data_IF_607944919375
#
_entry.id   IF_607944919375
#
_cell.length_a   1.000
_cell.length_b   1.000
_cell.length_c   1.000
_cell.angle_alpha   90.00
_cell.angle_beta   90.00
_cell.angle_gamma   90.00
#
_symmetry.space_group_name_H-M   'P 1'
#
loop_
_entity.id
_entity.type
_entity.pdbx_description
1 polymer ?
#
# COMPACT_ATOMS: atom_id res chain seq x y z
N UNK A 1 -10.03 -6.58 -29.87
CA UNK A 1 -8.30 -7.83 -30.03
C UNK A 1 -8.99 -8.59 -29.32
N UNK A 2 -8.34 -9.74 -30.43
CA UNK A 2 -8.38 -11.34 -29.44
C UNK A 2 -6.83 -11.66 -28.39
N UNK A 3 -7.34 -11.92 -26.93
CA UNK A 3 -6.22 -12.05 -26.26
C UNK A 3 -6.04 -13.52 -26.22
N UNK A 4 -4.52 -14.22 -26.32
CA UNK A 4 -3.92 -15.26 -25.75
C UNK A 4 -3.15 -14.83 -25.01
N UNK A 5 -3.17 -15.73 -23.54
CA UNK A 5 -2.31 -15.93 -22.87
C UNK A 5 -2.84 -16.20 -21.40
N UNK A 6 -2.22 -15.93 -19.92
CA UNK A 6 -2.85 -16.01 -18.44
C UNK A 6 -2.57 -14.93 -17.62
N UNK A 7 -2.99 -14.86 -17.36
CA UNK A 7 -2.65 -14.48 -15.97
C UNK A 7 -2.27 -14.92 -14.64
N UNK A 8 -1.69 -14.90 -13.66
CA UNK A 8 -0.99 -15.95 -12.69
C UNK A 8 -1.70 -15.34 -11.34
N UNK A 9 -2.00 -13.87 -11.45
CA UNK A 9 -2.93 -13.45 -10.30
C UNK A 9 -3.62 -12.61 -10.30
N UNK A 10 -5.03 -13.15 -10.27
CA UNK A 10 -6.35 -12.55 -11.14
C UNK A 10 -7.47 -12.48 -10.22
N UNK A 11 -6.97 -11.36 -9.22
CA UNK A 11 -8.14 -11.07 -7.99
C UNK A 11 -9.53 -10.67 -8.79
N UNK A 12 -11.05 -11.24 -7.82
CA UNK A 12 -11.92 -10.58 -8.00
C UNK A 12 -12.38 -11.41 -9.67
N UNK A 13 -12.30 -12.55 -9.65
CA UNK A 13 -12.66 -13.70 -11.28
C UNK A 13 -14.23 -12.84 -11.67
N UNK A 14 -15.18 -12.79 -10.42
CA UNK A 14 -16.18 -12.21 -10.91
C UNK A 14 -16.76 -10.95 -11.26
N UNK A 15 -15.37 -9.94 -11.16
CA UNK A 15 -15.81 -9.14 -11.57
C UNK A 15 -16.21 -8.61 -13.26
N UNK A 16 -17.05 -7.63 -13.66
CA UNK A 16 -18.04 -7.36 -14.77
C UNK A 16 -16.62 -7.15 -15.83
N UNK A 17 -15.07 -6.90 -15.24
CA UNK A 17 -14.60 -6.92 -16.50
C UNK A 17 -12.95 -6.48 -15.92
N UNK A 18 -12.14 -6.79 -16.42
CA UNK A 18 -10.91 -6.34 -16.04
C UNK A 18 -10.24 -5.69 -16.86
N UNK A 19 -9.14 -4.83 -16.52
CA UNK A 19 -7.95 -3.89 -17.26
C UNK A 19 -6.98 -5.23 -17.20
N UNK A 20 -6.24 -5.68 -18.48
CA UNK A 20 -5.57 -6.03 -18.90
C UNK A 20 -4.35 -5.89 -19.70
N UNK A 21 -3.19 -5.72 -19.54
CA UNK A 21 -2.22 -5.96 -20.30
C UNK A 21 -1.34 -6.78 -21.01
N UNK A 22 -1.40 -6.62 -22.15
CA UNK A 22 -1.22 -7.52 -23.42
C UNK A 22 0.25 -7.02 -24.36
N UNK A 23 0.87 -7.39 -24.95
CA UNK A 23 1.33 -7.03 -26.33
C UNK A 23 0.27 -6.80 -27.29
N UNK A 24 0.85 -6.08 -28.13
CA UNK A 24 0.24 -5.32 -29.46
C UNK A 24 1.68 -5.37 -30.14
N UNK A 25 1.03 -5.30 -31.15
CA UNK A 25 1.80 -4.26 -32.30
C UNK A 25 3.01 -3.33 -32.06
N UNK A 26 2.48 -2.15 -31.29
CA UNK A 26 3.30 -1.20 -30.87
C UNK A 26 3.74 -1.36 -29.72
N UNK A 27 3.80 -2.56 -29.43
CA UNK A 27 3.92 -2.82 -27.64
C UNK A 27 2.85 -3.11 -26.37
N UNK A 28 3.44 -3.02 -25.28
CA UNK A 28 2.78 -3.21 -24.33
C UNK A 28 1.13 -2.26 -24.06
N UNK A 29 0.18 -2.84 -24.49
CA UNK A 29 -0.84 -1.97 -24.62
C UNK A 29 -1.93 -2.55 -23.30
N UNK A 30 -2.74 -1.86 -22.91
CA UNK A 30 -3.83 -2.00 -22.00
C UNK A 30 -5.07 -2.20 -22.76
N UNK A 31 -5.93 -3.02 -21.94
CA UNK A 31 -7.38 -4.00 -22.47
C UNK A 31 -8.45 -3.58 -21.77
N UNK A 32 -9.61 -3.39 -21.68
CA UNK A 32 -10.89 -3.43 -21.19
C UNK A 32 -11.49 -4.84 -21.94
N UNK A 33 -11.71 -6.35 -20.76
CA UNK A 33 -11.27 -7.43 -21.33
C UNK A 33 -12.88 -7.93 -19.88
N UNK A 34 -14.29 -7.38 -20.57
CA UNK A 34 -15.58 -7.97 -20.05
C UNK A 34 -15.07 -9.36 -19.84
N UNK A 35 -16.45 -9.71 -18.62
CA UNK A 35 -16.82 -11.44 -18.33
C UNK A 35 -17.82 -11.29 -19.33
N UNK A 36 -18.91 -10.62 -19.91
CA UNK A 36 -19.92 -10.70 -20.38
C UNK A 36 -19.50 -10.16 -21.90
N UNK A 37 -19.90 -10.75 -23.07
CA UNK A 37 -19.71 -9.72 -24.41
C UNK A 37 -20.95 -8.90 -24.62
N UNK A 38 -20.82 -7.96 -25.31
CA UNK A 38 -21.89 -7.36 -25.76
C UNK A 38 -23.58 -8.14 -26.09
N UNK A 39 -23.38 -9.21 -26.68
CA UNK A 39 -24.35 -10.23 -26.75
C UNK A 39 -24.83 -11.12 -26.20
N UNK A 40 -24.26 -10.89 -24.60
CA UNK A 40 -24.16 -11.58 -23.89
C UNK A 40 -23.74 -12.79 -23.19
N UNK A 41 -22.67 -13.15 -24.60
CA UNK A 41 -22.06 -14.67 -24.70
C UNK A 41 -20.70 -14.28 -23.26
N UNK A 42 -20.45 -15.29 -23.14
CA UNK A 42 -19.02 -15.45 -21.99
C UNK A 42 -18.35 -15.57 -22.76
N UNK A 43 -17.33 -14.50 -22.41
CA UNK A 43 -15.88 -14.20 -22.77
C UNK A 43 -15.00 -15.30 -22.49
N UNK A 44 -13.97 -15.01 -23.51
CA UNK A 44 -12.65 -16.15 -23.39
C UNK A 44 -11.88 -16.26 -22.21
N UNK A 45 -12.32 -16.47 -20.93
CA UNK A 45 -11.41 -16.30 -19.99
C UNK A 45 -11.50 -16.96 -19.07
N UNK A 46 -10.57 -18.51 -19.09
CA UNK A 46 -11.44 -19.39 -18.28
C UNK A 46 -10.22 -19.62 -16.99
N UNK A 47 -11.02 -19.73 -16.23
CA UNK A 47 -10.60 -20.03 -14.51
C UNK A 47 -9.57 -21.06 -14.34
N UNK A 48 -8.31 -21.44 -14.51
CA UNK A 48 -7.73 -22.64 -14.14
C UNK A 48 -8.25 -23.35 -12.29
N UNK A 49 -7.00 -21.91 -11.49
CA UNK A 49 -7.54 -22.44 -9.75
C UNK A 49 -7.51 -21.07 -9.02
N UNK A 50 -8.08 -21.41 -8.09
CA UNK A 50 -8.15 -20.08 -6.93
C UNK A 50 -6.90 -20.94 -6.07
N UNK A 51 -6.32 -19.58 -5.61
CA UNK A 51 -4.99 -19.07 -4.94
C UNK A 51 -5.58 -19.77 -3.36
N UNK A 52 -4.77 -20.55 -2.69
CA UNK A 52 -4.78 -20.74 -1.38
C UNK A 52 -3.57 -19.88 -0.69
N UNK A 53 -4.73 -18.78 0.03
CA UNK A 53 -3.52 -17.83 0.10
C UNK A 53 -3.37 -17.62 2.08
N UNK A 54 -2.11 -17.43 2.26
CA UNK A 54 -1.89 -17.25 4.08
C UNK A 54 -3.13 -15.95 4.88
N UNK A 55 -3.14 -15.03 4.49
CA UNK A 55 -4.19 -13.94 4.43
C UNK A 55 -4.99 -13.84 2.99
N UNK A 56 -5.87 -12.60 2.95
CA UNK A 56 -6.71 -12.19 2.07
C UNK A 56 -7.96 -12.79 1.94
N UNK A 57 -8.14 -13.96 2.28
CA UNK A 57 -8.88 -15.32 2.60
C UNK A 57 -10.11 -15.20 2.09
N UNK A 58 -11.27 -14.27 1.93
CA UNK A 58 -12.43 -14.43 1.90
C UNK A 58 -12.12 -13.72 0.28
N UNK A 59 -11.14 -13.04 -0.36
CA UNK A 59 -10.81 -12.49 -1.29
C UNK A 59 -10.58 -13.50 -2.66
N UNK A 60 -11.68 -13.62 -3.65
CA UNK A 60 -10.86 -14.95 -4.87
C UNK A 60 -10.04 -14.22 -5.15
N UNK A 61 -8.95 -14.79 -5.55
CA UNK A 61 -7.91 -14.80 -6.28
C UNK A 61 -7.20 -15.80 -7.30
N UNK A 62 -7.58 -15.90 -8.43
CA UNK A 62 -7.33 -17.08 -9.32
C UNK A 62 -6.07 -17.34 -10.43
N UNK A 63 -5.55 -18.22 -11.11
CA UNK A 63 -5.18 -17.93 -12.25
C UNK A 63 -6.24 -18.21 -13.58
N UNK A 64 -5.52 -17.74 -14.29
CA UNK A 64 -6.76 -17.51 -15.58
C UNK A 64 -5.59 -17.34 -16.86
N UNK A 65 -6.58 -18.29 -17.42
CA UNK A 65 -6.34 -17.91 -19.15
C UNK A 65 -7.00 -17.82 -19.94
N UNK A 66 -6.73 -16.47 -21.04
CA UNK A 66 -7.31 -16.41 -22.49
C UNK A 66 -7.26 -17.14 -23.30
N UNK A 67 -8.47 -17.38 -23.83
CA UNK A 67 -8.60 -18.78 -25.01
C UNK A 67 -9.54 -17.45 -26.07
N UNK A 68 -8.47 -16.79 -26.86
CA UNK A 68 -9.24 -15.81 -27.82
C UNK A 68 -10.17 -14.99 -27.18
N UNK A 69 -10.07 -14.54 -25.60
CA UNK A 69 -10.64 -13.57 -25.10
C UNK A 69 -10.83 -12.09 -26.03
N UNK A 70 -12.25 -11.21 -26.34
CA UNK A 70 -12.07 -10.11 -26.50
C UNK A 70 -12.23 -9.15 -25.60
N UNK A 71 -11.05 -8.21 -26.36
CA UNK A 71 -10.73 -6.78 -25.65
C UNK A 71 -10.42 -5.73 -26.37
N UNK A 72 -10.67 -4.53 -25.85
CA UNK A 72 -11.41 -3.38 -25.85
C UNK A 72 -9.88 -2.87 -25.77
N UNK A 73 -9.47 -1.73 -26.79
CA UNK A 73 -8.24 -1.22 -26.37
C UNK A 73 -8.23 0.08 -25.20
N UNK A 74 -7.61 0.03 -24.27
CA UNK A 74 -7.88 1.67 -23.41
C UNK A 74 -7.00 2.37 -23.96
N UNK A 75 -6.41 3.51 -24.10
CA UNK A 75 -5.54 4.36 -24.96
C UNK A 75 -5.19 3.61 -26.19
N UNK A 76 -3.87 4.04 -26.39
CA UNK A 76 -2.97 4.01 -27.68
C UNK A 76 -2.37 2.53 -27.47
N UNK A 77 -2.04 2.41 -28.39
CA UNK A 77 -1.30 0.75 -28.50
C UNK A 77 0.22 1.40 -27.87
N UNK A 78 0.76 0.68 -27.11
CA UNK A 78 2.37 0.57 -26.46
C UNK A 78 2.39 1.67 -24.87
N UNK A 79 0.91 2.22 -25.10
CA UNK A 79 0.80 3.26 -23.54
C UNK A 79 0.76 2.60 -22.54
N UNK A 80 0.37 0.81 -22.66
CA UNK A 80 -0.28 0.67 -21.60
C UNK A 80 -0.30 0.60 -19.83
N UNK A 81 1.57 1.20 -19.73
CA UNK A 81 1.97 1.33 -18.56
C UNK A 81 1.70 2.39 -17.67
N UNK A 82 1.61 3.53 -19.09
CA UNK A 82 1.13 4.95 -18.49
C UNK A 82 -0.01 4.76 -17.99
N UNK A 83 -1.29 4.11 -18.81
CA UNK A 83 -2.81 4.08 -18.48
C UNK A 83 -2.72 3.17 -17.47
N UNK A 84 -2.28 1.67 -16.54
CA UNK A 84 -2.10 1.70 -15.10
C UNK A 84 -1.58 2.04 -14.45
N UNK A 85 -0.32 2.76 -14.33
CA UNK A 85 0.10 3.70 -13.25
C UNK A 85 -0.81 5.05 -13.03
N UNK A 86 -1.78 5.58 -14.03
CA UNK A 86 -2.77 6.59 -13.14
C UNK A 86 -3.37 5.67 -11.90
N UNK A 87 -3.97 4.22 -12.06
CA UNK A 87 -4.41 3.58 -11.56
C UNK A 87 -3.77 3.42 -10.04
N UNK A 88 -2.69 2.82 -10.67
CA UNK A 88 -1.51 2.27 -9.56
C UNK A 88 -1.48 3.23 -8.13
N UNK A 89 -1.46 4.65 -8.30
CA UNK A 89 -1.61 5.70 -7.71
C UNK A 89 -2.63 5.47 -6.14
N UNK A 90 -3.64 5.39 -6.74
CA UNK A 90 -4.63 5.40 -6.16
C UNK A 90 -4.54 4.39 -5.62
N UNK A 91 -4.43 2.70 -5.96
CA UNK A 91 -4.17 1.28 -5.24
C UNK A 91 -3.39 1.76 -4.17
N UNK A 92 -2.23 2.24 -4.58
CA UNK A 92 -1.28 2.13 -3.23
C UNK A 92 -1.43 2.86 -2.24
N UNK A 93 -2.38 4.23 -2.38
CA UNK A 93 -2.78 4.76 -1.35
C UNK A 93 -3.84 3.74 -0.41
N UNK A 94 -4.24 3.16 -0.88
CA UNK A 94 -5.57 2.35 -0.54
C UNK A 94 -4.60 1.29 0.41
N UNK A 95 -3.48 0.70 0.01
CA UNK A 95 -2.22 -0.34 0.28
C UNK A 95 -2.38 0.14 1.59
N UNK A 96 -1.75 1.99 1.76
CA UNK A 96 -1.00 2.01 2.81
C UNK A 96 -2.38 2.54 4.09
N UNK A 97 -3.38 3.12 3.51
CA UNK A 97 -4.51 3.49 4.49
C UNK A 97 -5.00 1.63 4.96
N UNK A 98 -5.48 1.01 4.02
CA UNK A 98 -6.13 -0.47 4.60
C UNK A 98 -5.09 -1.00 5.94
N UNK A 99 -3.30 -0.74 5.53
CA UNK A 99 -2.40 -1.47 6.25
C UNK A 99 -3.07 -0.81 7.71
N UNK A 100 -2.55 0.62 7.56
CA UNK A 100 -3.14 2.05 8.76
C UNK A 100 -4.48 1.64 9.56
N UNK A 101 -5.37 1.06 8.99
CA UNK A 101 -6.64 0.49 9.47
C UNK A 101 -6.59 -0.53 10.18
N UNK A 102 -5.89 -1.70 9.71
CA UNK A 102 -5.96 -3.23 10.02
C UNK A 102 -4.78 -2.59 11.29
N UNK A 103 -3.68 -2.02 11.27
CA UNK A 103 -3.08 -1.41 12.76
C UNK A 103 -3.78 -1.13 13.72
N UNK A 104 -4.83 -0.27 13.00
CA UNK A 104 -5.52 0.68 13.83
C UNK A 104 -6.73 -0.10 14.64
N UNK A 105 -7.09 -1.08 14.15
CA UNK A 105 -8.04 -2.23 14.66
C UNK A 105 -7.40 -2.84 15.77
N UNK A 106 -6.09 -3.53 15.30
CA UNK A 106 -5.14 -4.42 16.05
C UNK A 106 -4.92 -3.73 17.58
N UNK A 107 -4.12 -2.50 17.38
CA UNK A 107 -4.54 -1.36 18.86
C UNK A 107 -5.33 -1.16 19.52
N UNK A 108 -6.27 -0.83 19.19
CA UNK A 108 -7.57 -0.85 19.66
C UNK A 108 -8.39 -2.12 20.54
N UNK A 109 -8.04 -3.72 19.94
CA UNK A 109 -8.03 -4.68 20.51
C UNK A 109 -7.22 -4.35 21.80
N UNK A 110 -5.97 -4.28 21.93
CA UNK A 110 -4.69 -4.75 22.57
C UNK A 110 -5.05 -3.49 23.35
N UNK A 111 -5.76 -2.37 23.05
CA UNK A 111 -5.48 -1.33 24.57
C UNK A 111 -6.97 -1.73 25.05
N UNK A 112 -7.73 -1.94 24.29
CA UNK A 112 -9.10 -2.84 25.30
C UNK A 112 -8.46 -3.82 26.37
N UNK A 113 -8.07 -4.31 26.31
CA UNK A 113 -7.36 -5.77 26.47
C UNK A 113 -6.68 -5.21 28.11
N UNK A 114 -5.94 -4.43 27.43
CA UNK A 114 -4.49 -3.68 28.51
C UNK A 114 -5.35 -3.12 29.61
N UNK A 115 -6.53 -2.48 28.99
CA UNK A 115 -7.31 -1.90 30.44
C UNK A 115 -8.10 -2.53 31.28
N UNK A 116 -8.53 -3.55 31.08
CA UNK A 116 -9.13 -4.27 31.67
C UNK A 116 -8.16 -5.83 32.44
N UNK A 117 -7.32 -6.54 31.63
CA UNK A 117 -6.30 -7.37 32.13
C UNK A 117 -5.59 -6.75 33.47
N UNK A 118 -5.58 -7.52 34.65
CA UNK A 118 -4.78 -7.34 35.39
C UNK A 118 -3.35 -8.03 35.72
N UNK A 119 -2.08 -7.99 35.64
CA UNK A 119 -0.82 -8.46 36.36
C UNK A 119 -0.24 -8.05 37.25
N UNK A 120 -0.23 -8.71 38.27
CA UNK A 120 0.90 -8.42 39.61
C UNK A 120 0.07 -6.75 40.31
N UNK A 121 -1.00 -7.51 40.39
CA UNK A 121 -2.55 -6.63 41.10
C UNK A 121 -3.02 -5.14 40.58
N UNK A 122 -2.25 -4.90 39.28
CA UNK A 122 -3.00 -3.63 38.94
C UNK A 122 -2.94 -3.92 37.23
N UNK A 123 -3.87 -3.33 36.45
CA UNK A 123 -4.39 -3.54 34.98
C UNK A 123 -2.94 -3.07 34.45
N UNK A 124 -2.79 -4.31 33.06
CA UNK A 124 -1.54 -4.03 32.46
C UNK A 124 -1.46 -2.61 31.87
N UNK A 125 -2.33 -1.82 31.57
CA UNK A 125 -1.93 -1.10 30.83
C UNK A 125 -1.40 -0.01 32.12
N UNK A 126 -1.44 0.07 32.98
CA UNK A 126 -0.76 0.63 34.12
C UNK A 126 0.55 0.63 34.96
N UNK A 127 1.27 -1.15 33.71
CA UNK A 127 2.44 -1.62 34.37
C UNK A 127 3.03 -0.45 32.93
N UNK A 128 4.58 -0.08 33.62
CA UNK A 128 5.54 1.09 33.22
C UNK A 128 5.77 0.81 31.66
N UNK A 129 6.34 -0.91 31.44
CA UNK A 129 6.57 -1.31 30.29
C UNK A 129 5.32 -1.32 28.81
N UNK A 130 4.44 -2.08 29.62
CA UNK A 130 3.02 -1.55 29.15
C UNK A 130 2.85 -0.60 28.43
N UNK A 131 2.83 0.62 28.99
CA UNK A 131 2.39 1.64 28.72
C UNK A 131 3.50 2.32 27.97
N UNK A 132 4.64 2.00 27.99
CA UNK A 132 5.45 2.81 26.99
C UNK A 132 5.22 1.89 26.01
N UNK A 133 5.13 0.74 25.42
CA UNK A 133 4.53 -0.33 23.98
C UNK A 133 3.76 0.96 23.79
N UNK A 134 2.95 1.01 24.26
CA UNK A 134 1.29 1.24 23.61
C UNK A 134 1.43 2.10 23.53
N UNK A 135 1.93 3.20 24.00
CA UNK A 135 2.42 4.98 23.89
C UNK A 135 3.16 5.23 22.65
N UNK A 136 4.15 3.71 22.45
CA UNK A 136 5.03 4.07 21.24
C UNK A 136 3.81 3.78 20.07
N UNK A 137 2.91 2.44 20.33
CA UNK A 137 2.51 2.42 19.48
C UNK A 137 1.13 3.46 19.02
N UNK A 138 0.61 3.99 20.35
CA UNK A 138 -0.55 4.92 19.32
C UNK A 138 0.04 6.29 18.73
N UNK A 139 1.45 6.73 19.29
CA UNK A 139 2.53 7.87 18.83
C UNK A 139 2.31 7.36 16.98
N UNK A 140 2.84 6.07 16.37
CA UNK A 140 2.61 5.70 15.69
C UNK A 140 1.30 5.72 14.49
N UNK A 141 0.44 5.49 15.25
CA UNK A 141 -0.91 5.23 14.57
C UNK A 141 -0.92 7.19 14.23
N UNK A 142 -1.01 7.77 15.45
CA UNK A 142 -1.20 9.94 15.05
C UNK A 142 -0.28 9.87 13.68
N UNK A 143 0.76 9.71 14.12
CA UNK A 143 1.44 10.31 12.77
C UNK A 143 1.72 9.58 11.48
N UNK A 144 0.80 8.48 11.08
CA UNK A 144 0.34 8.00 9.86
C UNK A 144 -0.84 8.58 9.78
N UNK A 145 -1.52 8.34 11.10
CA UNK A 145 -3.14 9.10 10.66
C UNK A 145 -2.71 10.58 9.75
N UNK A 146 -2.28 11.31 10.33
CA UNK A 146 -1.90 12.83 10.17
C UNK A 146 -1.50 12.53 8.35
N UNK A 147 -0.23 11.82 8.14
CA UNK A 147 0.12 11.85 7.17
C UNK A 147 -0.69 11.48 6.01
N UNK A 148 -1.16 10.03 6.25
CA UNK A 148 -1.91 9.79 5.47
C UNK A 148 -3.47 10.50 5.02
N UNK A 149 -3.96 11.43 5.94
CA UNK A 149 -4.87 12.34 5.29
C UNK A 149 -5.02 13.53 4.84
N UNK A 150 -3.13 14.04 4.88
CA UNK A 150 -2.60 14.71 4.27
C UNK A 150 -2.23 14.26 2.77
N UNK A 151 -2.11 13.02 2.53
CA UNK A 151 -2.06 12.50 1.65
C UNK A 151 -3.60 12.37 0.59
N UNK A 152 -4.24 11.97 1.11
CA UNK A 152 -5.91 11.79 0.65
C UNK A 152 -6.47 13.78 0.14
N UNK A 153 -5.81 14.72 0.91
CA UNK A 153 -5.86 15.73 0.53
C UNK A 153 -5.27 16.25 -0.59
N UNK A 154 -4.03 15.75 -0.81
CA UNK A 154 -3.08 15.82 -2.33
C UNK A 154 -3.62 15.19 -3.15
N UNK A 155 -4.22 13.97 -3.21
CA UNK A 155 -4.82 13.41 -4.35
C UNK A 155 -6.39 14.07 -4.42
N UNK A 156 -7.13 14.79 -3.80
CA UNK A 156 -8.04 15.59 -3.94
C UNK A 156 -7.94 16.52 -4.67
N UNK A 157 -7.15 17.48 -4.52
CA UNK A 157 -6.88 18.56 -4.91
C UNK A 157 -5.54 18.65 -5.94
N UNK A 158 -5.25 17.47 -6.80
CA UNK A 158 -4.39 17.01 -7.89
C UNK A 158 -4.62 17.99 -9.12
N UNK A 159 -5.38 18.82 -9.26
CA UNK A 159 -5.29 19.84 -10.28
C UNK A 159 -4.55 20.89 -9.97
N UNK A 160 -3.94 21.02 -8.54
CA UNK A 160 -2.90 21.47 -8.22
C UNK A 160 -1.23 21.18 -8.24
N UNK A 161 -0.51 21.74 -9.41
CA UNK A 161 0.72 20.81 -9.35
C UNK A 161 1.42 20.53 -8.31
N UNK A 162 1.64 21.26 -7.30
CA UNK A 162 2.37 20.99 -5.85
C UNK A 162 1.73 19.49 -5.04
N UNK A 163 0.01 19.69 -5.54
CA UNK A 163 -0.59 19.01 -4.94
C UNK A 163 -0.44 17.48 -5.66
N UNK A 164 -0.44 17.57 -6.90
CA UNK A 164 -0.16 16.29 -7.73
C UNK A 164 1.12 15.72 -7.23
N UNK A 165 2.84 16.50 -7.53
CA UNK A 165 3.34 16.54 -6.58
C UNK A 165 4.26 15.52 -5.47
N UNK A 166 3.35 16.20 -5.01
CA UNK A 166 3.13 15.52 -3.33
C UNK A 166 2.99 14.13 -3.03
N UNK A 167 1.34 14.27 -4.19
CA UNK A 167 1.20 12.75 -3.97
C UNK A 167 1.68 11.70 -4.96
N UNK A 168 2.28 12.18 -6.00
CA UNK A 168 3.31 11.60 -6.66
C UNK A 168 4.77 10.88 -5.64
N UNK A 169 4.95 12.09 -4.99
CA UNK A 169 6.28 11.30 -4.20
C UNK A 169 5.63 10.79 -3.12
N UNK A 170 4.62 11.26 -2.44
CA UNK A 170 4.36 10.38 -0.91
C UNK A 170 3.94 9.18 -0.81
N UNK A 171 3.21 9.02 -2.14
CA UNK A 171 2.08 7.52 -1.93
C UNK A 171 2.90 6.42 -2.02
N UNK A 172 3.88 6.44 -3.09
CA UNK A 172 4.78 4.92 -2.93
C UNK A 172 5.75 5.21 -1.60
N UNK A 173 6.44 6.52 -1.00
CA UNK A 173 6.78 5.84 0.64
C UNK A 173 6.03 5.82 1.74
N UNK A 174 4.88 6.46 1.46
CA UNK A 174 3.69 6.05 2.31
C UNK A 174 3.37 4.16 2.41
N UNK A 175 2.95 4.10 1.05
CA UNK A 175 2.97 2.28 1.38
C UNK A 175 3.99 1.19 1.16
N UNK A 176 5.07 1.79 1.44
CA UNK A 176 6.34 1.02 1.45
C UNK A 176 6.44 1.52 3.31
N UNK A 177 6.41 2.52 3.74
CA UNK A 177 6.90 2.79 5.30
C UNK A 177 5.25 2.27 5.97
N UNK A 178 3.91 2.35 6.21
CA UNK A 178 2.95 1.60 6.63
C UNK A 178 2.71 0.49 6.33
N UNK A 179 3.04 0.17 5.02
CA UNK A 179 2.45 -1.75 4.67
C UNK A 179 3.39 -2.34 5.72
N UNK A 180 4.98 -2.04 5.86
CA UNK A 180 5.96 -2.99 5.87
C UNK A 180 6.33 -3.32 7.15
N UNK A 181 5.70 -1.76 7.86
CA UNK A 181 5.72 -1.89 9.42
C UNK A 181 4.37 -2.34 10.05
N UNK A 182 3.63 -3.00 9.36
CA UNK A 182 1.96 -2.99 10.09
C UNK A 182 2.51 -4.59 10.50
N UNK A 183 3.13 -5.53 9.88
CA UNK A 183 3.68 -7.03 10.09
C UNK A 183 3.82 -7.09 11.65
N UNK A 184 4.45 -6.36 12.13
CA UNK A 184 5.41 -6.16 13.50
C UNK A 184 4.90 -5.68 14.35
N UNK A 185 3.65 -4.44 13.83
CA UNK A 185 2.96 -4.01 14.73
C UNK A 185 1.98 -4.80 14.83
N UNK A 186 1.11 -5.36 14.16
CA UNK A 186 -0.19 -6.46 14.89
C UNK A 186 0.90 -7.74 15.65
N UNK A 187 1.82 -7.70 15.13
CA UNK A 187 2.32 -8.98 16.11
C UNK A 187 2.75 -8.15 17.64
N UNK A 188 3.14 -7.51 17.72
CA UNK A 188 3.29 -6.57 19.16
C UNK A 188 1.85 -6.40 19.97
N UNK A 189 0.80 -6.22 18.79
CA UNK A 189 -0.46 -5.95 19.72
C UNK A 189 -1.24 -7.49 20.06
N UNK A 190 -0.84 -8.28 19.00
CA UNK A 190 -1.03 -10.11 19.58
C UNK A 190 -0.51 -10.09 20.97
N UNK A 191 1.03 -9.84 20.77
CA UNK A 191 1.34 -10.25 22.03
C UNK A 191 0.69 -9.31 23.35
N UNK A 192 0.29 -8.41 23.31
CA UNK A 192 -0.46 -7.78 24.63
C UNK A 192 -1.76 -8.84 24.83
N UNK A 193 -2.30 -9.25 23.90
CA UNK A 193 -3.23 -10.35 24.70
C UNK A 193 -2.94 -11.55 24.96
N UNK A 194 -1.38 -11.96 25.08
CA UNK A 194 -1.05 -13.29 25.24
C UNK A 194 -1.82 -14.25 24.30
N UNK A 195 -1.96 -15.28 24.79
CA UNK A 195 -1.99 -16.78 24.51
C UNK A 195 -3.26 -16.75 23.35
N UNK A 196 -4.49 -15.90 23.86
CA UNK A 196 -5.54 -15.79 23.48
C UNK A 196 -5.40 -14.92 22.27
N UNK A 197 -4.61 -14.21 22.09
CA UNK A 197 -4.60 -13.23 20.80
C UNK A 197 -3.93 -14.18 19.59
N UNK A 198 -2.96 -15.51 19.83
CA UNK A 198 -2.56 -16.11 18.74
C UNK A 198 -3.49 -17.74 18.58
N UNK A 199 -4.85 -17.52 19.19
CA UNK A 199 -5.80 -18.27 18.64
C UNK A 199 -6.60 -17.65 17.45
N UNK A 200 -7.09 -18.57 16.23
CA UNK A 200 -7.90 -18.07 15.59
C UNK A 200 -9.31 -17.39 15.89
N UNK A 201 -9.73 -17.54 17.12
CA UNK A 201 -10.81 -17.22 17.24
C UNK A 201 -10.91 -15.44 17.77
N UNK A 202 -9.74 -15.07 17.95
CA UNK A 202 -9.39 -13.64 17.66
C UNK A 202 -9.41 -13.21 16.49
N UNK A 203 -9.74 -11.72 16.21
CA UNK A 203 -8.93 -11.24 15.45
C UNK A 203 -7.56 -11.02 14.80
N UNK A 204 -7.17 -11.29 15.59
CA UNK A 204 -5.28 -10.72 15.76
C UNK A 204 -4.99 -11.48 14.65
N UNK A 205 -5.07 -12.93 14.71
CA UNK A 205 -4.09 -13.57 13.90
C UNK A 205 -4.49 -13.65 12.55
N UNK A 206 -6.03 -13.25 12.17
CA UNK A 206 -6.42 -12.57 11.00
C UNK A 206 -6.10 -11.40 10.31
N UNK A 207 -5.89 -10.39 11.06
CA UNK A 207 -5.57 -9.49 10.65
C UNK A 207 -3.52 -9.60 10.70
N UNK A 208 -3.35 -9.98 11.35
CA UNK A 208 -2.28 -10.34 10.94
C UNK A 208 -1.34 -11.43 9.96
N UNK A 209 -2.12 -12.45 9.75
CA UNK A 209 -2.25 -13.00 8.21
C UNK A 209 -2.54 -11.95 7.06
N UNK A 210 -3.08 -11.00 7.21
CA UNK A 210 -3.43 -9.82 6.12
C UNK A 210 -2.06 -8.87 5.49
N UNK A 211 -1.71 -8.55 7.16
CA UNK A 211 -0.77 -7.60 6.83
C UNK A 211 0.19 -7.91 5.29
N UNK A 212 0.96 -8.78 5.05
CA UNK A 212 1.93 -9.28 4.10
C UNK A 212 1.32 -8.73 2.95
N UNK A 213 -0.32 -8.85 2.71
CA UNK A 213 -0.69 -8.77 1.48
C UNK A 213 -0.33 -7.27 1.20
N UNK A 214 -0.70 -6.27 1.21
CA UNK A 214 -0.28 -4.51 1.09
C UNK A 214 0.90 -4.40 0.67
N UNK A 215 1.73 -5.15 1.61
CA UNK A 215 3.12 -5.01 1.31
C UNK A 215 3.91 -5.27 -0.17
N UNK A 216 3.49 -6.79 -0.73
CA UNK A 216 3.34 -7.48 -1.11
C UNK A 216 2.96 -6.82 -2.75
N UNK A 217 1.80 -6.22 -3.00
CA UNK A 217 0.70 -6.39 -3.36
C UNK A 217 0.81 -4.70 -4.25
N UNK A 218 0.71 -4.48 -6.01
CA UNK A 218 1.09 -3.49 -6.43
C UNK A 218 2.93 -2.77 -6.60
N UNK A 219 3.79 -3.66 -6.71
CA UNK A 219 5.18 -3.52 -6.39
C UNK A 219 5.47 -3.87 -4.98
N UNK A 220 6.45 -4.29 -4.23
CA UNK A 220 6.55 -4.70 -3.61
C UNK A 220 7.82 -3.35 -2.97
N UNK A 221 8.04 -3.66 -1.82
CA UNK A 221 8.65 -2.61 -1.37
C UNK A 221 9.74 -1.73 -2.05
N UNK A 222 10.78 -2.80 -2.58
CA UNK A 222 11.70 -2.00 -3.37
C UNK A 222 11.60 -1.13 -4.30
N UNK A 223 10.30 -1.28 -5.17
CA UNK A 223 9.99 -0.98 -6.05
C UNK A 223 9.20 0.41 -5.86
N UNK A 224 8.78 0.21 -4.39
CA UNK A 224 8.04 1.98 -3.79
C UNK A 224 9.21 2.99 -4.02
N UNK A 225 10.53 2.10 -3.13
CA UNK A 225 11.67 3.14 -3.31
C UNK A 225 12.30 3.48 -4.09
N UNK A 226 12.20 2.69 -4.95
CA UNK A 226 12.97 3.02 -6.37
C UNK A 226 12.10 3.94 -7.11
N UNK A 227 10.92 3.78 -7.05
CA UNK A 227 9.86 5.51 -7.45
C UNK A 227 9.90 6.35 -6.98
N UNK A 228 9.97 6.37 -5.61
CA UNK A 228 10.44 7.51 -4.75
C UNK A 228 11.71 8.47 -5.38
N UNK A 229 13.05 7.26 -5.73
CA UNK A 229 14.24 7.74 -6.16
C UNK A 229 14.07 8.01 -7.60
N UNK A 230 12.71 7.30 -8.27
CA UNK A 230 12.80 7.93 -9.75
C UNK A 230 11.97 9.56 -9.46
N UNK A 231 11.40 9.84 -8.74
CA UNK A 231 10.62 11.11 -8.78
C UNK A 231 11.20 12.38 -8.60
N UNK A 232 12.28 11.91 -7.17
CA UNK A 232 13.59 12.95 -6.84
C UNK A 232 14.93 13.07 -7.79
N UNK A 233 15.12 12.10 -8.48
CA UNK A 233 16.29 12.23 -9.74
C UNK A 233 15.46 13.18 -10.95
N UNK A 234 14.44 12.68 -11.10
CA UNK A 234 13.91 13.53 -12.53
C UNK A 234 12.72 14.33 -12.68
N UNK A 235 12.36 14.62 -11.13
CA UNK A 235 11.66 15.83 -10.71
C UNK A 235 12.13 17.03 -10.16
N UNK A 236 12.81 17.94 -10.35
CA UNK A 236 13.92 18.73 -9.38
C UNK A 236 13.00 19.33 -8.64
N UNK A 237 11.84 19.72 -8.99
CA UNK A 237 10.69 21.01 -8.42
C UNK A 237 10.27 19.94 -7.19
N UNK A 238 10.35 18.44 -7.25
CA UNK A 238 10.04 17.26 -5.77
C UNK A 238 11.26 18.09 -4.39
N UNK A 239 12.17 18.23 -4.65
CA UNK A 239 13.50 18.67 -4.12
C UNK A 239 12.88 19.98 -3.77
N UNK A 240 12.41 20.97 -3.81
CA UNK A 240 12.30 22.15 -3.77
C UNK A 240 11.08 21.99 -3.22
N UNK A 241 9.70 21.39 -2.80
CA UNK A 241 8.60 21.29 -2.55
C UNK A 241 8.91 20.90 -1.02
N UNK A 242 10.03 19.76 -1.21
CA UNK A 242 10.49 19.25 0.36
C UNK A 242 11.29 20.32 1.12
N UNK A 243 11.71 20.65 0.12
CA UNK A 243 12.64 22.15 1.31
C UNK A 243 11.82 23.34 1.70
N UNK A 244 10.53 23.40 1.09
CA UNK A 244 9.72 24.62 1.34
C UNK A 244 9.01 23.80 2.29
N UNK A 245 8.62 22.83 2.37
CA UNK A 245 7.44 22.06 3.38
C UNK A 245 8.33 22.01 4.89
N UNK A 246 9.85 21.41 4.80
CA UNK A 246 10.51 21.96 5.68
C UNK A 246 11.23 23.16 6.46
N UNK A 247 11.06 23.55 5.36
CA UNK A 247 11.48 25.51 5.88
C UNK A 247 10.37 25.92 7.12
N UNK A 248 9.20 25.49 6.77
CA UNK A 248 7.76 25.76 7.11
C UNK A 248 7.96 25.91 8.92
N UNK A 249 8.19 24.38 9.27
CA UNK A 249 8.49 24.22 10.35
C UNK A 249 10.01 24.20 11.10
N UNK A 250 11.05 24.72 10.03
CA UNK A 250 12.11 24.71 10.72
C UNK A 250 12.55 25.27 12.54
N UNK A 251 13.11 24.89 13.07
CA UNK A 251 13.80 25.70 14.72
C UNK A 251 12.23 25.46 15.56
N UNK A 252 11.08 24.46 15.08
CA UNK A 252 10.11 23.66 15.93
C UNK A 252 10.76 22.68 16.66
N UNK A 253 11.49 22.26 16.15
CA UNK A 253 12.00 20.31 16.90
C UNK A 253 13.52 20.44 16.70
N UNK A 254 14.29 20.57 17.45
CA UNK A 254 15.94 19.95 16.87
C UNK A 254 15.92 18.86 16.43
N UNK A 255 15.30 17.81 17.02
CA UNK A 255 15.40 16.24 16.24
C UNK A 255 14.62 16.00 14.95
N UNK A 256 13.69 17.10 14.11
CA UNK A 256 12.89 17.30 12.88
C UNK A 256 14.76 17.89 11.90
N UNK A 257 14.77 18.83 12.50
CA UNK A 257 15.90 19.78 11.91
C UNK A 257 17.47 18.99 11.71
N UNK A 258 17.45 17.75 12.64
CA UNK A 258 18.69 17.43 12.64
C UNK A 258 18.51 16.34 11.28
N UNK A 259 17.20 15.54 11.23
CA UNK A 259 17.08 14.70 10.25
C UNK A 259 16.90 14.79 9.05
N UNK A 260 16.29 16.30 8.75
CA UNK A 260 16.30 16.82 7.34
C UNK A 260 17.53 17.34 7.30
N UNK A 261 18.84 17.56 7.72
CA UNK A 261 19.76 18.00 7.09
C UNK A 261 20.71 17.13 6.88
N UNK A 262 20.48 15.69 7.64
CA UNK A 262 20.90 14.06 6.91
C UNK A 262 20.20 14.00 6.17
N UNK A 263 19.18 14.23 6.12
CA UNK A 263 18.50 13.27 4.35
C UNK A 263 19.11 14.45 3.23
N UNK A 264 19.06 15.80 3.15
CA UNK A 264 19.45 16.41 2.48
C UNK A 264 21.45 16.47 1.74
N UNK A 265 21.84 15.56 3.12
CA UNK A 265 23.03 14.63 2.63
C UNK A 265 23.04 13.78 2.23
N UNK A 266 22.24 12.80 2.30
CA UNK A 266 22.16 11.43 1.34
C UNK A 266 21.90 11.91 0.22
N UNK A 267 21.03 12.64 0.14
CA UNK A 267 20.28 13.20 -1.28
C UNK A 267 21.49 13.81 -2.16
N UNK A 268 22.85 14.52 -1.67
CA UNK A 268 23.67 14.86 -2.37
C UNK A 268 24.98 13.56 -2.90
N UNK A 269 24.69 12.87 -2.08
CA UNK A 269 26.01 11.52 -2.44
C UNK A 269 25.49 10.85 -4.06
N UNK A 270 26.36 10.50 -4.77
CA UNK A 270 26.10 10.10 -6.05
C UNK A 270 25.47 9.01 -5.47
N UNK A 271 24.62 8.58 -6.21
CA UNK A 271 23.79 7.20 -5.46
C UNK A 271 24.72 6.42 -7.06
N UNK A 272 25.34 5.38 -6.30
CA UNK A 272 26.55 4.11 -6.84
C UNK A 272 25.68 3.12 -7.63
N UNK A 273 24.31 3.36 -8.25
CA UNK A 273 23.42 2.75 -8.97
C UNK A 273 23.42 3.58 -10.24
N UNK A 274 24.31 3.97 -11.01
CA UNK A 274 24.64 4.63 -12.31
C UNK A 274 24.83 3.72 -13.08
N UNK A 275 24.14 2.44 -13.31
CA UNK A 275 23.94 1.48 -13.82
C UNK A 275 23.21 1.07 -14.33
#
# INVERSE_FOLDING_TARGET
YHLIGHKWFFSVPQSDAHLVLAQAPAGLSCFFVPRLLPDGQRNGVHLERLKDKLGNRANASSEVEFFNACGWLVGEEGDGVRQILKMGGLTRFDCALGSHALMRRAYSVALYHALQRQAFGKNLVDQPMMRQVLGQMALRLEGQTAFLFRLARAWDRRDDVQEALWARLFTPAAKFAVCKSGIAFVAEAMEVLGGSGYCEESELPRLYREMPVNSIWEGSGNIMCLDVMRVLMKQPAALELLAAECAEVKGQNRHFDRTWRQLQQWLRRPLEEQG
#
